data_IF_424973231232
#
_entry.id   IF_424973231232
#
_cell.length_a   1.000
_cell.length_b   1.000
_cell.length_c   1.000
_cell.angle_alpha   90.00
_cell.angle_beta   90.00
_cell.angle_gamma   90.00
#
_symmetry.space_group_name_H-M   'P 1'
#
loop_
_entity.id
_entity.type
_entity.pdbx_description
1 polymer ?
#
# COMPACT_ATOMS: atom_id res chain seq x y z
N UNK A 1 4.95 10.24 -13.44
CA UNK A 1 4.31 9.64 -12.96
C UNK A 1 2.66 9.76 -12.09
N UNK A 2 1.58 8.90 -11.95
CA UNK A 2 0.50 9.38 -11.65
C UNK A 2 0.42 9.91 -10.58
N UNK A 3 -0.51 10.58 -10.23
CA UNK A 3 -1.24 11.25 -8.47
C UNK A 3 -0.81 10.01 -7.44
N UNK A 4 -1.31 8.89 -8.19
CA UNK A 4 -1.55 8.04 -7.17
C UNK A 4 -0.75 7.39 -6.70
N UNK A 5 0.52 7.27 -7.32
CA UNK A 5 1.59 6.67 -7.46
C UNK A 5 2.31 7.54 -6.61
N UNK A 6 2.28 9.29 -6.77
CA UNK A 6 3.44 9.72 -5.50
C UNK A 6 3.01 9.81 -4.45
N UNK A 7 1.13 9.64 -4.10
CA UNK A 7 0.56 9.33 -2.38
C UNK A 7 1.01 7.75 -2.24
N UNK A 8 1.40 6.69 -3.46
CA UNK A 8 1.39 5.40 -2.59
C UNK A 8 3.00 5.60 -2.07
N UNK A 9 3.89 6.26 -2.83
CA UNK A 9 5.01 5.29 -2.25
C UNK A 9 5.33 6.86 -0.75
N UNK A 10 4.66 8.35 -0.51
CA UNK A 10 4.79 8.87 0.51
C UNK A 10 4.09 8.35 1.70
N UNK A 11 2.99 7.44 1.42
CA UNK A 11 2.34 7.07 2.72
C UNK A 11 3.35 5.54 2.95
N UNK A 12 3.86 4.65 1.71
CA UNK A 12 4.71 3.09 1.85
C UNK A 12 6.12 3.54 2.33
N UNK A 13 6.64 4.51 1.79
CA UNK A 13 8.14 4.77 1.89
C UNK A 13 8.82 3.88 0.75
N UNK A 14 7.91 3.60 -0.34
CA UNK A 14 8.88 2.79 -1.82
C UNK A 14 8.97 3.22 -2.74
N UNK A 15 9.80 3.32 -3.18
CA UNK A 15 10.20 3.93 -4.44
C UNK A 15 9.66 3.28 -5.75
N UNK A 16 10.09 1.91 -5.86
CA UNK A 16 9.41 1.45 -6.47
C UNK A 16 8.69 0.64 -7.33
N UNK A 17 7.24 1.52 -6.73
CA UNK A 17 6.05 0.84 -6.65
C UNK A 17 5.55 0.56 -8.06
N UNK A 18 5.04 -0.63 -8.47
CA UNK A 18 4.68 -1.26 -9.55
C UNK A 18 3.31 -0.46 -10.13
N UNK A 19 3.71 0.17 -11.47
CA UNK A 19 2.48 1.23 -11.85
C UNK A 19 1.09 0.34 -12.57
N UNK A 20 1.39 -0.76 -12.86
CA UNK A 20 0.13 -1.80 -12.80
C UNK A 20 -0.88 -1.71 -12.04
N UNK A 21 -0.20 -2.72 -10.93
CA UNK A 21 -0.71 -2.64 -10.18
C UNK A 21 -1.57 -1.38 -8.87
N UNK A 22 -0.56 -0.07 -9.45
CA UNK A 22 -1.08 1.35 -8.99
C UNK A 22 -2.64 1.38 -9.75
N UNK A 23 -3.13 1.14 -10.67
CA UNK A 23 -4.14 1.44 -11.04
C UNK A 23 -5.58 0.49 -11.06
N UNK A 24 -5.19 -0.79 -10.94
CA UNK A 24 -5.69 -1.83 -9.49
C UNK A 24 -5.95 -1.34 -8.37
N UNK A 25 -5.12 -0.90 -7.77
CA UNK A 25 -5.49 0.02 -6.20
C UNK A 25 -6.13 0.76 -6.23
N UNK A 26 -5.91 2.19 -7.23
CA UNK A 26 -6.67 3.34 -6.93
C UNK A 26 -8.46 2.77 -7.44
N UNK A 27 -8.09 1.72 -8.44
CA UNK A 27 -9.76 1.57 -8.68
C UNK A 27 -10.36 0.89 -7.06
N UNK A 28 -9.92 0.30 -6.48
CA UNK A 28 -9.96 -0.69 -5.17
C UNK A 28 -10.24 0.24 -4.04
N UNK A 29 -9.51 1.31 -3.99
CA UNK A 29 -9.58 2.74 -3.18
C UNK A 29 -10.60 3.80 -3.23
N UNK A 30 -11.51 3.46 -4.54
CA UNK A 30 -12.98 4.35 -4.97
C UNK A 30 -14.20 3.35 -5.01
N UNK A 31 -14.02 1.81 -4.62
CA UNK A 31 -14.99 0.65 -4.60
C UNK A 31 -16.45 1.23 -4.00
N UNK A 32 -16.34 2.03 -3.00
CA UNK A 32 -17.59 3.00 -2.17
C UNK A 32 -17.40 4.59 -2.45
N UNK A 33 -18.64 5.20 -2.23
CA UNK A 33 -19.02 6.63 -1.84
C UNK A 33 -18.06 6.76 -0.67
N UNK A 34 -18.06 6.54 0.09
CA UNK A 34 -17.18 6.65 1.33
C UNK A 34 -15.67 6.82 1.22
N UNK A 35 -15.10 5.07 0.71
CA UNK A 35 -14.07 5.10 0.30
C UNK A 35 -13.62 6.50 -0.42
N UNK A 36 -14.19 6.69 -1.31
CA UNK A 36 -13.85 7.50 -2.90
C UNK A 36 -13.65 8.28 -2.09
N UNK A 37 -14.40 9.68 -0.81
CA UNK A 37 -14.19 10.61 -0.52
C UNK A 37 -13.16 10.35 0.58
N UNK A 38 -13.00 9.32 1.34
CA UNK A 38 -12.03 9.35 2.55
C UNK A 38 -10.20 9.56 1.17
N UNK A 39 -10.24 8.74 0.29
CA UNK A 39 -9.41 9.13 -0.99
C UNK A 39 -9.03 10.27 -1.43
N UNK A 40 -9.63 10.95 -1.49
CA UNK A 40 -9.85 12.86 -1.47
C UNK A 40 -9.35 13.25 -0.90
N UNK A 41 -9.74 13.00 0.62
CA UNK A 41 -9.41 13.51 1.92
C UNK A 41 -7.64 13.14 1.38
N UNK A 42 -7.18 12.02 1.54
CA UNK A 42 -6.00 11.61 1.66
C UNK A 42 -5.05 12.77 0.48
N UNK A 43 -5.73 12.53 -1.16
CA UNK A 43 -4.90 13.17 -2.33
C UNK A 43 -5.23 14.89 -1.50
N UNK A 44 -5.97 15.29 -0.98
CA UNK A 44 -5.71 17.07 -0.73
C UNK A 44 -4.49 16.78 -0.03
N UNK A 45 -3.95 15.94 1.25
CA UNK A 45 -3.57 16.37 2.47
C UNK A 45 -2.65 16.08 1.52
N UNK A 46 -1.92 14.76 0.58
CA UNK A 46 -1.09 14.81 -0.03
C UNK A 46 -0.12 15.74 -0.83
N UNK A 47 -1.30 16.43 -1.71
CA UNK A 47 -1.40 17.46 -2.56
C UNK A 47 -0.55 18.55 -1.70
N UNK A 48 -0.39 19.04 -0.74
CA UNK A 48 -0.10 19.83 0.12
C UNK A 48 1.34 19.72 0.71
N UNK A 49 1.43 18.23 1.06
CA UNK A 49 2.52 17.70 2.03
C UNK A 49 3.99 17.31 0.87
N UNK A 50 3.67 16.84 -0.40
CA UNK A 50 4.78 16.84 -0.93
C UNK A 50 4.91 18.35 -1.49
N UNK A 51 5.32 19.71 -1.07
CA UNK A 51 5.29 20.78 -1.58
C UNK A 51 6.29 21.31 -0.20
N UNK A 52 6.34 20.18 0.81
CA UNK A 52 7.57 20.72 2.19
C UNK A 52 8.50 20.16 2.17
N UNK A 53 9.72 20.64 3.25
CA UNK A 53 10.87 20.28 2.87
C UNK A 53 10.95 19.05 3.27
N UNK A 54 10.04 18.36 4.28
CA UNK A 54 9.68 17.05 4.58
C UNK A 54 8.29 16.15 4.43
N UNK A 55 8.11 15.88 3.60
CA UNK A 55 7.03 15.80 2.84
C UNK A 55 6.54 14.56 3.55
N UNK A 56 7.10 13.52 4.03
CA UNK A 56 6.87 12.44 5.00
C UNK A 56 5.92 12.60 6.06
N UNK A 57 7.18 13.65 6.73
CA UNK A 57 6.87 13.84 8.06
C UNK A 57 5.32 15.05 8.30
N UNK A 58 5.33 15.72 7.01
CA UNK A 58 4.59 16.97 6.37
C UNK A 58 3.03 16.14 6.36
N UNK A 59 3.18 15.08 5.94
CA UNK A 59 1.94 14.56 5.65
C UNK A 59 1.64 13.25 7.01
N UNK A 60 2.42 12.98 8.00
CA UNK A 60 2.02 11.98 9.17
C UNK A 60 1.49 13.16 10.17
N UNK A 61 2.07 14.58 9.70
CA UNK A 61 1.05 15.69 10.99
C UNK A 61 -0.06 15.87 10.24
N UNK A 62 -0.38 16.18 8.96
CA UNK A 62 -1.36 16.36 7.99
C UNK A 62 -2.83 15.65 8.87
N UNK A 63 -2.27 13.82 8.61
CA UNK A 63 -3.64 12.72 8.74
C UNK A 63 -3.56 12.90 10.31
N UNK A 64 -2.95 12.99 11.43
CA UNK A 64 -3.26 13.24 12.77
C UNK A 64 -4.69 13.91 12.90
N UNK A 65 -4.66 15.30 12.17
CA UNK A 65 -6.03 15.89 12.35
C UNK A 65 -7.21 15.24 11.31
N UNK A 66 -6.86 14.25 10.44
CA UNK A 66 -8.21 14.09 9.19
C UNK A 66 -8.34 12.72 9.63
N UNK A 67 -9.03 12.25 10.12
CA UNK A 67 -9.53 10.69 10.23
C UNK A 67 -9.90 9.97 9.12
N UNK A 68 -10.34 10.55 7.99
CA UNK A 68 -10.92 10.32 6.91
C UNK A 68 -9.49 9.55 5.87
N UNK A 69 -8.99 11.14 5.65
CA UNK A 69 -7.31 10.84 5.20
C UNK A 69 -6.69 9.67 5.85
N UNK A 70 -6.67 9.29 7.31
CA UNK A 70 -6.22 8.65 8.23
C UNK A 70 -6.01 7.24 7.21
N UNK A 71 -8.17 7.16 7.33
CA UNK A 71 -8.20 5.88 7.47
C UNK A 71 -8.05 5.38 5.83
N UNK A 72 -8.26 6.33 4.50
CA UNK A 72 -7.60 6.05 3.75
C UNK A 72 -6.35 5.51 3.35
N UNK A 73 -4.95 6.47 4.27
CA UNK A 73 -4.16 6.35 3.99
C UNK A 73 -3.54 4.69 4.63
N UNK A 74 -4.33 4.29 5.77
CA UNK A 74 -4.08 2.71 6.34
C UNK A 74 -4.54 1.58 5.65
N UNK A 75 -5.90 2.04 4.93
CA UNK A 75 -6.22 0.68 3.56
C UNK A 75 -5.30 0.72 2.29
N UNK A 76 -4.70 2.29 2.16
CA UNK A 76 -3.69 1.91 1.19
C UNK A 76 -2.43 1.74 1.41
N UNK A 77 -2.24 1.41 2.60
CA UNK A 77 -0.60 0.77 3.05
C UNK A 77 -0.93 -0.42 2.97
N UNK A 78 -2.21 -1.12 4.00
CA UNK A 78 -2.74 -2.19 3.59
C UNK A 78 -2.77 -3.18 2.30
N UNK A 79 -3.80 -2.32 1.32
CA UNK A 79 -3.54 -2.53 -0.14
C UNK A 79 -2.18 -3.15 -0.59
N UNK A 80 -1.15 -2.21 -0.51
CA UNK A 80 0.16 -2.37 -1.36
C UNK A 80 1.07 -3.37 -0.57
N UNK A 81 1.02 -3.70 0.90
CA UNK A 81 1.61 -4.69 2.01
C UNK A 81 1.13 -5.78 1.58
N UNK A 82 0.00 -6.23 1.86
CA UNK A 82 -0.65 -7.29 1.76
C UNK A 82 -1.19 -7.71 0.02
N UNK A 83 -1.45 -7.26 -0.89
CA UNK A 83 -1.56 -7.35 -2.06
C UNK A 83 -3.10 -7.19 -2.13
N UNK A 84 -4.12 -6.68 -1.26
CA UNK A 84 -5.57 -6.90 -0.88
C UNK A 84 -6.62 -5.98 -0.06
N UNK A 85 -7.57 -5.61 -0.25
CA UNK A 85 -7.99 -4.72 0.79
C UNK A 85 -7.99 -5.08 2.44
N UNK A 86 -8.14 -4.87 3.24
CA UNK A 86 -8.33 -5.18 4.70
C UNK A 86 -9.82 -5.79 4.89
N UNK A 87 -9.92 -7.26 5.75
CA UNK A 87 -10.65 -7.67 5.98
C UNK A 87 -12.00 -7.09 6.48
N UNK A 88 -13.23 -7.67 6.18
CA UNK A 88 -14.07 -6.93 6.91
C UNK A 88 -14.35 -7.96 7.87
N UNK A 89 -14.40 -7.43 9.33
CA UNK A 89 -14.83 -8.63 10.50
C UNK A 89 -13.73 -9.30 10.05
N UNK A 90 -14.76 -10.53 10.17
CA UNK A 90 -13.74 -12.62 9.85
C UNK A 90 -13.98 -12.66 8.17
N UNK A 91 -14.23 -11.95 7.49
CA UNK A 91 -14.15 -12.30 5.77
C UNK A 91 -12.98 -11.33 5.57
N UNK A 92 -12.02 -12.47 4.42
CA UNK A 92 -10.70 -12.00 4.13
C UNK A 92 -11.36 -11.25 2.88
N UNK A 93 -10.86 -10.19 2.18
CA UNK A 93 -10.55 -9.96 1.21
C UNK A 93 -10.33 -10.87 0.10
N UNK A 94 -10.79 -10.78 -1.18
CA UNK A 94 -9.77 -11.59 -2.70
C UNK A 94 -8.84 -10.80 -2.96
N UNK A 95 -7.73 -11.19 -3.74
CA UNK A 95 -6.54 -11.31 -4.29
C UNK A 95 -7.45 -10.40 -5.73
N UNK A 96 -6.80 -8.95 -5.88
CA UNK A 96 -7.93 -8.92 -7.16
C UNK A 96 -7.06 -9.13 -8.33
N UNK A 97 -5.86 -9.72 -8.60
CA UNK A 97 -5.23 -10.33 -9.50
C UNK A 97 -3.82 -11.21 -9.08
N UNK A 98 -3.29 -12.57 -9.60
CA UNK A 98 -2.42 -12.89 -8.79
C UNK A 98 -1.10 -12.31 -8.93
N UNK A 99 -0.57 -10.80 -9.61
CA UNK A 99 0.43 -10.12 -9.62
C UNK A 99 0.03 -8.93 -8.29
N UNK A 100 -1.01 -9.13 -8.03
CA UNK A 100 -1.16 -8.54 -6.17
C UNK A 100 -0.63 -9.04 -5.05
N UNK A 101 -1.17 -10.57 -5.08
CA UNK A 101 -0.42 -11.43 -4.37
C UNK A 101 0.85 -11.52 -4.15
N UNK A 102 1.71 -12.18 -5.44
CA UNK A 102 3.17 -11.91 -5.66
C UNK A 102 3.81 -10.30 -5.31
N UNK A 103 2.99 -9.52 -5.88
CA UNK A 103 3.96 -8.10 -5.48
C UNK A 103 3.08 -7.15 -4.10
N UNK A 104 2.84 -8.09 -3.25
CA UNK A 104 2.72 -7.66 -1.87
C UNK A 104 4.08 -7.08 -1.19
N UNK A 105 4.25 -5.84 -0.86
CA UNK A 105 5.27 -5.51 -0.02
C UNK A 105 5.65 -6.32 1.09
N UNK A 106 5.04 -7.11 1.43
CA UNK A 106 5.11 -7.93 2.87
C UNK A 106 5.90 -9.15 2.75
N UNK A 107 6.39 -9.74 1.54
CA UNK A 107 7.35 -10.09 0.70
C UNK A 107 8.60 -9.86 1.40
N UNK A 108 8.71 -8.61 1.02
CA UNK A 108 10.26 -7.69 0.78
C UNK A 108 10.65 -7.79 2.53
N UNK A 109 9.35 -6.84 3.07
CA UNK A 109 10.07 -6.61 4.53
C UNK A 109 10.47 -8.01 5.07
N UNK A 110 9.65 -9.06 5.14
CA UNK A 110 10.11 -10.61 6.19
C UNK A 110 11.36 -11.39 5.37
N UNK A 111 11.30 -10.96 4.09
CA UNK A 111 12.35 -11.39 3.71
C UNK A 111 12.58 -12.79 3.39
N UNK A 112 11.21 -12.77 2.55
CA UNK A 112 11.00 -14.68 2.19
C UNK A 112 9.59 -14.16 0.93
N UNK A 113 9.83 -15.48 -0.07
CA UNK A 113 8.94 -15.46 -0.88
C UNK A 113 7.77 -15.72 -1.28
N UNK A 114 6.91 -15.46 -1.39
CA UNK A 114 5.14 -15.44 -1.43
C UNK A 114 5.56 -17.12 -1.64
N UNK A 115 4.42 -17.92 -1.15
CA UNK A 115 4.25 -19.39 -1.00
C UNK A 115 3.39 -19.43 -2.17
N UNK A 116 3.74 -20.61 -3.13
CA UNK A 116 3.39 -20.67 -4.20
C UNK A 116 4.20 -20.51 -5.71
N UNK A 117 4.93 -19.14 -5.26
CA UNK A 117 5.57 -19.07 -6.35
C UNK A 117 6.69 -20.09 -6.75
N UNK A 118 6.79 -20.82 -8.09
CA UNK A 118 7.40 -22.00 -8.53
C UNK A 118 8.94 -21.12 -8.85
N UNK A 119 9.99 -21.84 -8.42
CA UNK A 119 11.52 -21.26 -8.92
C UNK A 119 11.95 -20.62 -7.72
N UNK A 120 11.39 -20.43 -6.92
CA UNK A 120 12.56 -19.87 -5.58
C UNK A 120 13.62 -20.63 -5.28
N UNK A 121 14.69 -19.84 -4.56
CA UNK A 121 15.87 -21.15 -4.23
C UNK A 121 15.39 -21.99 -3.30
N UNK A 122 15.74 -23.18 -3.16
CA UNK A 122 14.80 -23.88 -2.05
C UNK A 122 16.19 -24.00 -0.73
N UNK A 123 15.57 -24.06 0.52
CA UNK A 123 16.66 -24.36 1.30
C UNK A 123 16.91 -23.21 2.16
N UNK A 124 16.60 -21.79 1.96
CA UNK A 124 16.08 -20.80 2.50
C UNK A 124 16.08 -20.67 4.47
N UNK A 125 15.13 -21.88 4.07
CA UNK A 125 14.73 -21.75 5.47
C UNK A 125 15.40 -22.42 6.98
N UNK A 126 16.78 -22.95 6.15
CA UNK A 126 18.13 -23.94 6.70
C UNK A 126 18.78 -22.81 7.55
N UNK A 127 19.14 -21.22 7.13
CA UNK A 127 19.80 -20.35 7.34
C UNK A 127 18.74 -19.37 8.52
N UNK A 128 19.46 -19.14 9.50
CA UNK A 128 18.42 -17.73 10.08
C UNK A 128 18.64 -16.86 8.92
N UNK A 129 17.89 -15.72 9.43
CA UNK A 129 17.89 -14.49 8.82
C UNK A 129 18.83 -13.91 9.18
N UNK A 130 19.92 -12.97 7.82
CA UNK A 130 20.67 -12.19 8.18
C UNK A 130 20.74 -11.02 9.29
N UNK A 131 21.47 -10.68 10.10
CA UNK A 131 21.13 -9.45 10.90
C UNK A 131 20.97 -8.28 10.56
#
# INVERSE_FOLDING_TARGET
>A
MSEFLTISRLVTGVDDLDAALAETYRALMRGTAAAARELAALQSLAAVAVTAEEPEVALKAALAGDCAAAAAARRLAYLWYAGRLPPEGKDEAPFPTEAAYFGGLLWRVVGAHPPGLSGGYTGHWRYAPDA
#
